data_IF_660174293605
#
_entry.id   IF_660174293605
#
_cell.length_a   1.000
_cell.length_b   1.000
_cell.length_c   1.000
_cell.angle_alpha   90.00
_cell.angle_beta   90.00
_cell.angle_gamma   90.00
#
_symmetry.space_group_name_H-M   'P 1'
#
loop_
_entity.id
_entity.type
_entity.pdbx_description
1 polymer ?
#
# COMPACT_ATOMS: atom_id res chain seq x y z
N UNK A 1 12.31 -17.19 -3.87
CA UNK A 1 11.61 -16.12 -3.77
C UNK A 1 12.01 -14.77 -4.15
N UNK A 2 10.50 -13.94 -4.53
CA UNK A 2 10.70 -12.57 -4.68
C UNK A 2 10.55 -11.85 -3.02
N UNK A 3 11.21 -11.00 -2.42
CA UNK A 3 11.44 -10.61 -1.43
C UNK A 3 11.02 -8.81 -1.50
N UNK A 4 11.00 -8.40 -0.41
CA UNK A 4 11.23 -6.98 -0.51
C UNK A 4 9.47 -6.40 -0.60
N UNK A 5 9.68 -5.33 -1.49
CA UNK A 5 8.37 -4.21 -2.33
C UNK A 5 8.05 -5.49 -3.25
N UNK A 6 9.35 -6.42 -3.95
CA UNK A 6 8.39 -6.85 -5.19
C UNK A 6 7.51 -8.06 -4.69
N UNK A 7 8.13 -8.37 -3.36
CA UNK A 7 6.72 -9.97 -3.45
C UNK A 7 5.75 -8.93 -2.69
N UNK A 8 5.79 -7.98 -2.28
CA UNK A 8 4.23 -7.20 -1.81
C UNK A 8 3.44 -6.79 -3.11
N UNK A 9 3.80 -6.33 -4.15
CA UNK A 9 3.18 -5.90 -5.26
C UNK A 9 2.89 -7.80 -6.16
N UNK A 10 3.62 -8.95 -5.65
CA UNK A 10 2.87 -10.04 -6.45
C UNK A 10 1.95 -10.81 -5.80
N UNK A 11 1.83 -10.37 -4.25
CA UNK A 11 0.83 -10.81 -3.55
C UNK A 11 -0.21 -10.35 -3.67
N UNK A 12 -0.44 -9.00 -3.87
CA UNK A 12 -1.46 -7.87 -3.87
C UNK A 12 -1.97 -8.25 -5.49
N UNK A 13 -1.13 -8.58 -6.55
CA UNK A 13 -1.57 -8.83 -7.75
C UNK A 13 -2.41 -10.13 -7.90
N UNK A 14 -1.61 -11.10 -7.47
CA UNK A 14 -2.46 -12.19 -6.65
C UNK A 14 -3.80 -12.74 -6.48
N UNK A 15 -3.92 -11.26 -5.50
CA UNK A 15 -5.15 -12.08 -4.87
C UNK A 15 -6.35 -10.98 -5.41
N UNK A 16 -5.94 -9.48 -6.33
CA UNK A 16 -6.60 -9.16 -7.45
C UNK A 16 -7.32 -9.66 -8.31
N UNK A 17 -6.35 -10.76 -8.65
CA UNK A 17 -6.54 -11.58 -9.67
C UNK A 17 -7.77 -12.48 -9.74
N UNK A 18 -7.85 -12.81 -8.12
CA UNK A 18 -8.99 -13.68 -8.01
C UNK A 18 -10.67 -13.24 -8.00
N UNK A 19 -10.09 -12.09 -8.31
CA UNK A 19 -11.58 -10.88 -8.21
C UNK A 19 -11.82 -10.10 -9.74
N UNK A 20 -12.38 -11.26 -10.55
CA UNK A 20 -12.77 -10.75 -11.91
C UNK A 20 -14.03 -9.75 -12.06
N UNK A 21 -14.26 -9.07 -11.18
CA UNK A 21 -15.31 -7.96 -11.53
C UNK A 21 -14.30 -6.85 -10.87
N UNK A 22 -13.01 -7.01 -10.87
CA UNK A 22 -11.94 -5.76 -10.33
C UNK A 22 -10.93 -5.61 -11.42
N UNK A 23 -11.32 -4.80 -12.45
CA UNK A 23 -10.31 -4.09 -13.47
C UNK A 23 -9.35 -3.29 -12.94
N UNK A 24 -8.37 -3.62 -12.46
CA UNK A 24 -6.85 -2.93 -12.05
C UNK A 24 -6.72 -2.25 -12.60
N UNK A 25 -6.80 -0.58 -12.80
CA UNK A 25 -6.09 0.06 -13.65
C UNK A 25 -4.78 0.76 -12.90
N UNK A 26 -4.13 0.59 -11.71
CA UNK A 26 -2.99 1.00 -10.87
C UNK A 26 -2.55 0.09 -9.84
N UNK A 27 -1.67 -0.29 -9.41
CA UNK A 27 -1.16 -1.42 -8.43
C UNK A 27 0.05 -0.94 -8.32
N UNK A 28 0.80 -0.03 -7.29
CA UNK A 28 1.88 0.36 -7.10
C UNK A 28 2.35 0.75 -5.26
N UNK A 29 3.49 -0.08 -5.56
CA UNK A 29 4.04 0.05 -3.88
C UNK A 29 5.16 2.06 -3.78
N UNK A 30 4.68 2.67 -3.34
CA UNK A 30 5.25 4.03 -3.09
C UNK A 30 5.68 5.01 -1.67
N UNK A 31 6.91 5.51 -1.85
CA UNK A 31 7.16 6.18 -0.67
C UNK A 31 6.14 6.86 -0.20
N UNK A 32 5.71 6.97 1.10
CA UNK A 32 4.81 8.32 1.12
C UNK A 32 4.66 9.68 1.79
N UNK A 33 5.84 9.46 1.87
CA UNK A 33 6.77 11.22 1.89
C UNK A 33 6.36 11.74 0.38
N UNK A 34 7.06 11.10 -1.05
CA UNK A 34 7.06 11.99 -2.25
C UNK A 34 5.91 11.29 -2.93
N UNK A 35 5.27 9.94 -3.01
CA UNK A 35 4.96 9.23 -3.78
C UNK A 35 5.27 8.71 -5.08
N UNK A 36 6.49 8.53 -4.76
CA UNK A 36 7.57 7.93 -6.23
C UNK A 36 7.64 6.56 -5.79
N UNK A 37 7.41 5.54 -6.83
CA UNK A 37 8.03 4.47 -6.69
C UNK A 37 9.39 3.69 -5.72
N UNK A 38 8.86 2.82 -4.98
CA UNK A 38 9.76 2.15 -3.92
C UNK A 38 10.75 0.73 -5.03
N UNK A 39 12.13 1.51 -4.95
CA UNK A 39 12.49 -0.19 -5.94
C UNK A 39 12.15 -1.43 -4.93
N UNK A 40 12.63 -2.84 -6.17
CA UNK A 40 12.15 -3.75 -5.86
C UNK A 40 12.19 -4.12 -4.90
N UNK A 41 13.68 -3.97 -4.42
CA UNK A 41 14.62 -4.55 -3.18
C UNK A 41 14.12 -3.79 -1.62
N UNK A 42 13.17 -2.63 -1.48
CA UNK A 42 12.76 -1.40 -0.35
C UNK A 42 12.08 -3.12 0.94
N UNK A 43 12.52 -1.82 1.66
CA UNK A 43 12.34 -2.19 3.14
C UNK A 43 12.09 -1.16 3.93
N UNK A 44 11.08 -1.54 4.57
CA UNK A 44 10.78 -0.33 5.93
C UNK A 44 9.42 0.11 5.21
N UNK A 45 8.76 1.04 5.64
CA UNK A 45 7.43 2.06 5.20
C UNK A 45 7.33 2.49 3.71
N UNK A 46 6.29 1.79 3.53
CA UNK A 46 5.33 2.16 2.54
C UNK A 46 3.91 2.55 2.01
N UNK A 47 3.48 2.74 1.28
CA UNK A 47 2.15 3.14 0.75
C UNK A 47 1.97 2.51 -0.44
N UNK A 48 1.09 0.88 -0.05
CA UNK A 48 0.12 0.51 -1.14
C UNK A 48 -0.94 0.82 -1.63
N UNK A 49 -0.53 1.65 -2.99
CA UNK A 49 -1.72 2.39 -3.71
C UNK A 49 -2.44 1.38 -5.18
N UNK A 50 -3.28 1.33 -4.56
CA UNK A 50 -4.65 1.08 -5.78
C UNK A 50 -5.69 1.55 -6.16
N UNK A 51 -6.11 1.35 -7.53
CA UNK A 51 -6.93 1.66 -8.16
C UNK A 51 -7.58 0.58 -9.08
N UNK A 52 -9.05 0.24 -9.07
CA UNK A 52 -9.54 -0.40 -9.90
C UNK A 52 -11.13 -0.07 -10.31
N UNK A 53 -11.48 -0.38 -11.34
CA UNK A 53 -13.14 -0.07 -11.75
C UNK A 53 -13.82 -1.35 -11.53
N UNK A 54 -14.79 -1.49 -10.28
CA UNK A 54 -15.76 -2.00 -10.44
C UNK A 54 -17.14 -1.68 -11.15
N UNK A 55 -17.30 -2.58 -12.42
CA UNK A 55 -18.67 -1.59 -13.02
C UNK A 55 -18.34 -0.69 -13.69
N UNK A 56 -18.99 0.23 -13.45
CA UNK A 56 -18.76 1.98 -13.97
C UNK A 56 -17.93 2.57 -12.72
N UNK A 57 -17.68 2.22 -11.61
CA UNK A 57 -17.44 2.69 -10.22
C UNK A 57 -15.99 2.51 -10.73
N UNK A 58 -14.83 4.01 -10.59
CA UNK A 58 -13.65 3.60 -10.10
C UNK A 58 -13.25 3.57 -8.66
N UNK A 59 -12.91 2.79 -7.86
CA UNK A 59 -12.38 2.91 -6.57
C UNK A 59 -10.75 3.39 -6.22
N UNK A 60 -10.74 3.51 -5.43
CA UNK A 60 -8.71 3.72 -5.03
C UNK A 60 -9.23 3.45 -3.04
N UNK A 61 -7.78 2.89 -3.01
CA UNK A 61 -7.50 2.35 -1.90
C UNK A 61 -6.45 2.76 -1.64
N UNK A 62 -5.64 3.21 -0.40
CA UNK A 62 -4.06 3.14 -0.37
C UNK A 62 -3.96 3.01 1.56
N UNK A 63 -3.36 1.65 1.39
CA UNK A 63 -2.60 0.89 2.72
C UNK A 63 -1.12 1.38 3.40
N UNK A 64 -1.07 2.52 4.41
CA UNK A 64 0.50 2.09 4.64
C UNK A 64 0.50 0.86 5.31
N UNK A 65 2.23 0.30 5.07
CA UNK A 65 2.64 -0.82 5.48
C UNK A 65 4.11 -0.71 5.81
N UNK A 66 4.85 -1.42 6.26
CA UNK A 66 5.93 -1.72 6.57
C UNK A 66 6.88 -3.14 5.43
N UNK A 67 7.58 -3.13 5.19
CA UNK A 67 8.18 -3.90 4.13
C UNK A 67 9.61 -4.85 4.58
N UNK A 68 9.07 -5.71 5.74
CA UNK A 68 10.18 -6.48 6.13
C UNK A 68 10.92 -5.49 6.99
N UNK A 69 12.07 -5.99 7.94
CA UNK A 69 13.17 -5.41 8.50
C UNK A 69 13.45 -4.44 7.96
N UNK A 70 13.73 -3.28 7.90
CA UNK A 70 15.12 -2.44 7.57
C UNK A 70 16.36 -3.28 7.92
N UNK A 71 17.32 -3.56 7.08
CA UNK A 71 18.54 -3.83 7.41
C UNK A 71 19.12 -3.05 7.64
N UNK A 72 19.39 -2.62 9.38
CA UNK A 72 20.56 -2.13 9.97
C UNK A 72 20.14 -0.88 10.36
N UNK A 73 19.21 0.08 10.78
CA UNK A 73 18.80 0.83 11.12
C UNK A 73 17.94 1.28 12.24
N UNK A 74 17.68 1.99 13.51
CA UNK A 74 16.94 1.62 14.66
C UNK A 74 15.98 2.42 14.09
N UNK A 75 14.72 1.46 15.04
CA UNK A 75 13.66 1.92 14.75
C UNK A 75 12.93 2.98 15.36
N UNK A 76 12.31 3.82 13.98
CA UNK A 76 12.11 5.32 14.97
C UNK A 76 10.58 4.23 14.94
N UNK A 77 9.77 4.24 15.88
CA UNK A 77 8.39 3.52 16.66
C UNK A 77 7.20 4.38 15.28
N UNK A 78 6.24 3.44 14.98
CA UNK A 78 5.13 3.65 14.52
C UNK A 78 4.35 5.21 15.03
N UNK A 79 4.76 6.02 14.80
CA UNK A 79 3.64 7.42 15.63
C UNK A 79 1.87 7.08 15.75
N UNK A 80 1.54 6.75 16.81
CA UNK A 80 -0.29 6.17 17.17
C UNK A 80 -1.11 7.52 16.53
N UNK A 81 -1.41 7.24 15.31
CA UNK A 81 -2.68 8.24 15.46
C UNK A 81 -3.47 7.73 14.04
N UNK A 82 -4.18 6.48 14.64
CA UNK A 82 -5.76 6.29 14.79
C UNK A 82 -6.46 6.70 15.56
N UNK A 83 -7.91 7.21 15.11
CA UNK A 83 -8.69 7.35 15.93
C UNK A 83 -8.86 8.85 16.77
N UNK A 84 -9.30 9.80 15.82
CA UNK A 84 -9.70 10.81 16.29
C UNK A 84 -11.14 11.36 15.84
N UNK A 85 -12.43 11.20 16.90
CA UNK A 85 -13.90 11.26 16.40
C UNK A 85 -14.79 11.98 15.97
N UNK A 86 -16.02 11.82 15.33
CA UNK A 86 -16.63 12.48 15.73
C UNK A 86 -16.82 14.43 15.36
N UNK A 87 -17.75 14.09 13.77
CA UNK A 87 -18.74 15.06 13.38
C UNK A 87 -19.40 16.28 14.57
N UNK A 88 -18.92 17.09 13.78
CA UNK A 88 -19.51 18.17 14.38
C UNK A 88 -20.53 18.93 13.71
N UNK A 89 -21.72 18.80 13.31
CA UNK A 89 -22.88 19.12 13.32
C UNK A 89 -23.02 20.36 14.51
N UNK A 90 -23.13 21.74 14.06
CA UNK A 90 -24.49 23.11 13.41
C UNK A 90 -23.36 24.47 13.31
#
# INVERSE_FOLDING_TARGET
>A
AAEGAAAVRAAAAAVLAEEPGADVDYLALVDPDDLAEVPEDHRGPALLAVAARVGAVRLIDNAPLVVGPRDGGAAEAPGDGAAGGAARRR
#
